data_IF_702645236828
#
_entry.id   IF_702645236828
#
_cell.length_a   1.000
_cell.length_b   1.000
_cell.length_c   1.000
_cell.angle_alpha   90.00
_cell.angle_beta   90.00
_cell.angle_gamma   90.00
#
_symmetry.space_group_name_H-M   'P 1'
#
loop_
_entity.id
_entity.type
_entity.pdbx_description
1 polymer ?
#
# COMPACT_ATOMS: atom_id res chain seq x y z
N UNK A 1 2.12 1.69 -63.01
CA UNK A 1 2.15 0.11 -62.66
C UNK A 1 2.66 -0.51 -61.78
N UNK A 2 1.70 -0.88 -60.74
CA UNK A 2 2.55 -1.51 -59.29
C UNK A 2 2.50 -0.32 -57.93
N UNK A 3 0.88 -0.34 -57.31
CA UNK A 3 0.65 -0.53 -55.91
C UNK A 3 2.02 -1.26 -54.90
N UNK A 4 2.34 -1.24 -54.23
CA UNK A 4 2.86 -2.58 -52.55
C UNK A 4 2.81 -1.44 -51.25
N UNK A 5 1.62 -1.43 -50.80
CA UNK A 5 1.22 -2.11 -49.85
C UNK A 5 1.78 -1.90 -48.22
N UNK A 6 1.24 -1.36 -47.02
CA UNK A 6 0.98 -1.89 -45.87
C UNK A 6 2.41 -1.46 -45.25
N UNK A 7 1.97 -0.54 -44.63
CA UNK A 7 2.85 -0.37 -42.79
C UNK A 7 1.35 -0.72 -42.12
N UNK A 8 2.37 -2.43 -41.92
CA UNK A 8 1.40 -2.73 -40.13
C UNK A 8 1.77 -1.76 -39.63
N UNK A 9 0.68 -1.09 -38.55
CA UNK A 9 0.78 -0.74 -37.37
C UNK A 9 0.14 -1.55 -36.74
N UNK A 10 1.72 -2.45 -35.90
CA UNK A 10 1.46 -3.50 -34.99
C UNK A 10 1.14 -3.36 -33.60
N UNK A 11 -0.18 -2.84 -33.64
CA UNK A 11 -1.14 -2.53 -32.46
C UNK A 11 -0.83 -3.69 -31.45
N UNK A 12 0.19 -3.74 -30.98
CA UNK A 12 -0.11 -4.50 -29.79
C UNK A 12 -0.41 -3.45 -28.60
N UNK A 13 -2.07 -3.35 -28.79
CA UNK A 13 -2.61 -2.61 -27.44
C UNK A 13 -2.08 -3.70 -26.25
N UNK A 14 -1.67 -3.79 -25.20
CA UNK A 14 -1.51 -4.36 -24.40
C UNK A 14 -2.87 -4.19 -23.73
N UNK A 15 -4.19 -5.16 -23.60
CA UNK A 15 -5.21 -5.08 -22.92
C UNK A 15 -4.40 -4.86 -21.66
N UNK A 16 -5.32 -3.76 -20.62
CA UNK A 16 -4.73 -2.74 -19.52
C UNK A 16 -4.91 -4.15 -18.85
N UNK A 17 -4.09 -4.60 -17.90
CA UNK A 17 -3.76 -5.86 -17.04
C UNK A 17 -4.99 -5.90 -15.74
N UNK A 18 -5.64 -6.21 -15.86
CA UNK A 18 -6.53 -5.86 -14.34
C UNK A 18 -6.19 -5.55 -13.59
N UNK A 19 -5.68 -4.45 -13.38
CA UNK A 19 -5.05 -3.34 -12.12
C UNK A 19 -4.92 -4.48 -10.59
N UNK A 20 -4.29 -5.51 -9.89
CA UNK A 20 -3.76 -5.71 -9.07
C UNK A 20 -4.26 -5.06 -7.96
N UNK A 21 -5.46 -5.77 -6.77
CA UNK A 21 -5.44 -4.98 -5.62
C UNK A 21 -4.25 -4.09 -5.03
N UNK A 22 -3.20 -5.28 -5.12
CA UNK A 22 -1.59 -3.97 -4.56
C UNK A 22 -1.23 -3.22 -5.49
N UNK A 23 -1.02 -3.06 -6.56
CA UNK A 23 -0.85 -2.22 -7.25
C UNK A 23 -0.73 -1.16 -6.98
N UNK A 24 -1.98 -0.15 -6.71
CA UNK A 24 -1.44 1.05 -6.44
C UNK A 24 -0.51 1.34 -5.40
N UNK A 25 -0.41 -0.06 -4.19
CA UNK A 25 0.41 0.12 -2.69
C UNK A 25 1.69 0.21 -3.91
N UNK A 26 1.95 -0.79 -4.55
CA UNK A 26 3.36 -0.67 -5.10
C UNK A 26 3.77 0.21 -6.00
N UNK A 27 2.94 1.05 -6.77
CA UNK A 27 2.96 2.46 -7.43
C UNK A 27 3.46 2.73 -6.55
N UNK A 28 3.15 3.59 -5.53
CA UNK A 28 3.32 4.55 -4.46
C UNK A 28 4.64 4.17 -3.64
N UNK A 29 4.78 2.97 -3.54
CA UNK A 29 6.30 2.58 -3.40
C UNK A 29 7.20 2.58 -4.18
N UNK A 30 7.05 2.73 -5.54
CA UNK A 30 7.85 2.72 -6.75
C UNK A 30 8.43 4.32 -6.97
N UNK A 31 7.20 5.26 -6.47
CA UNK A 31 7.19 6.62 -6.16
C UNK A 31 8.21 7.45 -5.98
N UNK A 32 7.87 6.44 -4.11
CA UNK A 32 8.84 7.01 -3.49
C UNK A 32 10.18 6.57 -3.07
N UNK A 33 10.43 5.75 -4.07
CA UNK A 33 12.05 4.68 -4.22
C UNK A 33 12.61 6.11 -4.74
N UNK A 34 11.80 6.13 -6.09
CA UNK A 34 12.28 7.41 -7.12
C UNK A 34 12.88 8.52 -6.67
N UNK A 35 11.85 9.10 -5.58
CA UNK A 35 12.47 9.90 -4.76
C UNK A 35 13.17 9.92 -3.73
N UNK A 36 13.69 9.19 -3.28
CA UNK A 36 14.70 8.66 -2.85
C UNK A 36 15.93 8.31 -3.77
N UNK A 37 16.18 8.08 -4.83
CA UNK A 37 17.09 8.13 -5.65
C UNK A 37 17.41 9.62 -6.21
N UNK A 38 16.52 10.82 -6.36
CA UNK A 38 16.70 11.86 -6.91
C UNK A 38 17.42 12.10 -5.82
N UNK A 39 16.74 12.02 -4.30
CA UNK A 39 17.24 12.96 -3.41
C UNK A 39 18.80 12.40 -3.18
N UNK A 40 19.43 11.22 -3.57
CA UNK A 40 20.70 11.02 -3.34
C UNK A 40 21.93 11.74 -5.04
N UNK A 41 21.01 12.20 -5.62
CA UNK A 41 21.48 12.52 -6.88
C UNK A 41 21.14 11.90 -8.16
N UNK A 42 20.41 10.59 -8.37
CA UNK A 42 20.53 10.16 -9.37
C UNK A 42 19.42 10.55 -10.64
N UNK A 43 20.40 10.98 -11.37
CA UNK A 43 19.02 11.60 -12.71
C UNK A 43 18.11 10.58 -13.62
N UNK A 44 18.72 9.43 -13.64
CA UNK A 44 18.33 8.16 -14.34
C UNK A 44 18.21 7.21 -13.56
N UNK A 45 17.35 6.36 -13.65
CA UNK A 45 17.36 4.38 -13.31
C UNK A 45 16.77 3.82 -14.21
N UNK A 46 16.96 2.68 -13.67
CA UNK A 46 16.36 1.67 -14.62
C UNK A 46 15.28 1.55 -14.65
N UNK A 47 13.86 1.00 -14.80
CA UNK A 47 12.74 0.84 -14.39
C UNK A 47 12.57 -0.74 -13.77
N UNK A 48 13.44 -1.75 -14.72
CA UNK A 48 13.72 -3.02 -13.36
C UNK A 48 14.48 -3.18 -12.49
N UNK A 49 15.19 -2.03 -11.63
CA UNK A 49 16.05 -1.57 -10.90
C UNK A 49 15.31 -0.68 -9.63
N UNK A 50 14.02 0.27 -9.98
CA UNK A 50 13.21 1.31 -9.08
C UNK A 50 12.07 -0.14 -8.87
N UNK A 51 11.58 -1.03 -9.52
CA UNK A 51 10.92 -2.18 -9.49
C UNK A 51 11.49 -2.97 -7.96
N UNK A 52 12.46 -3.47 -7.99
CA UNK A 52 13.18 -4.44 -7.23
C UNK A 52 13.62 -3.79 -5.95
N UNK A 53 13.95 -2.14 -6.12
CA UNK A 53 14.03 -1.18 -5.02
C UNK A 53 12.91 -1.18 -4.26
N UNK A 54 11.58 -1.04 -4.93
CA UNK A 54 10.57 -1.04 -4.02
C UNK A 54 9.63 -2.48 -3.80
N UNK A 55 10.24 -3.29 -4.68
CA UNK A 55 9.59 -4.74 -3.71
C UNK A 55 10.51 -5.07 -2.51
N UNK A 56 11.95 -4.58 -2.69
CA UNK A 56 12.59 -4.79 -1.40
C UNK A 56 12.40 -3.68 -0.06
N UNK A 57 11.48 -1.94 -0.32
CA UNK A 57 11.23 -1.40 0.43
C UNK A 57 9.76 -1.95 1.05
N UNK A 58 8.91 -2.62 0.26
CA UNK A 58 7.91 -2.88 1.04
C UNK A 58 7.97 -4.17 1.44
N UNK A 59 9.29 -5.21 1.22
CA UNK A 59 9.45 -6.13 2.53
C UNK A 59 10.16 -6.08 3.36
N UNK A 60 11.16 -4.77 3.45
CA UNK A 60 11.89 -4.37 5.07
C UNK A 60 10.94 -3.76 5.89
N UNK A 61 9.63 -3.12 5.38
CA UNK A 61 8.25 -2.39 6.01
C UNK A 61 7.73 -3.46 6.83
N UNK A 62 7.56 -4.36 5.65
CA UNK A 62 6.49 -5.43 6.23
C UNK A 62 7.19 -6.61 6.97
N UNK A 63 8.58 -6.43 7.32
CA UNK A 63 9.69 -7.35 8.27
C UNK A 63 9.53 -6.66 9.84
N UNK A 64 9.84 -5.35 9.09
CA UNK A 64 10.14 -4.58 10.55
C UNK A 64 8.71 -4.58 11.37
N UNK A 65 7.53 -4.69 10.53
CA UNK A 65 6.42 -4.44 11.51
C UNK A 65 5.52 -5.86 11.85
N UNK A 66 6.52 -6.95 11.43
CA UNK A 66 6.39 -8.25 12.11
C UNK A 66 6.82 -8.20 12.98
N UNK A 67 7.79 -7.79 13.52
CA UNK A 67 8.83 -7.74 14.36
C UNK A 67 8.17 -6.80 15.37
N UNK A 68 7.99 -5.95 14.89
CA UNK A 68 7.50 -4.93 16.37
C UNK A 68 6.17 -5.39 17.04
N UNK A 69 5.16 -6.05 15.76
CA UNK A 69 3.85 -6.35 16.58
C UNK A 69 4.27 -7.84 17.36
N UNK A 70 5.23 -8.96 17.11
CA UNK A 70 6.03 -9.81 18.30
C UNK A 70 6.52 -9.38 19.13
N UNK A 71 7.73 -8.36 19.36
CA UNK A 71 7.72 -7.48 20.74
C UNK A 71 6.67 -7.51 21.51
N UNK A 72 5.70 -6.50 20.97
CA UNK A 72 4.31 -6.05 21.31
C UNK A 72 3.64 -7.31 21.76
N UNK A 73 3.30 -8.48 21.58
CA UNK A 73 2.72 -10.04 22.09
C UNK A 73 3.86 -10.25 22.94
N UNK A 74 5.10 -10.21 22.87
CA UNK A 74 5.53 -10.86 23.64
C UNK A 74 5.71 -10.02 25.30
N UNK A 75 4.90 -9.21 25.55
CA UNK A 75 4.74 -8.32 26.50
C UNK A 75 3.46 -7.83 26.72
N UNK A 76 2.70 -9.27 26.07
CA UNK A 76 1.18 -9.35 25.92
C UNK A 76 0.10 -8.13 25.99
N UNK A 77 0.64 -7.93 24.70
CA UNK A 77 0.08 -6.42 24.45
C UNK A 77 -0.38 -6.94 22.83
N UNK A 78 -1.70 -6.23 22.34
CA UNK A 78 -2.09 -6.92 20.61
C UNK A 78 -1.19 -5.30 20.46
N UNK A 79 -1.51 -3.92 20.48
CA UNK A 79 -0.62 -3.04 19.85
C UNK A 79 0.65 -2.54 20.44
N UNK A 80 1.37 -2.32 19.18
CA UNK A 80 2.37 -2.01 19.06
C UNK A 80 2.69 -0.52 19.14
N UNK A 81 3.64 0.20 19.97
CA UNK A 81 4.46 1.23 20.59
C UNK A 81 5.67 1.73 19.96
N UNK A 82 6.01 2.59 19.86
CA UNK A 82 7.57 2.85 19.42
C UNK A 82 8.82 2.52 19.94
N UNK A 83 8.61 1.74 21.36
CA UNK A 83 10.09 0.53 21.69
C UNK A 83 9.57 -0.20 21.15
N UNK A 84 8.58 -0.75 20.99
CA UNK A 84 8.89 -2.40 19.92
C UNK A 84 9.23 -2.14 18.51
N UNK A 85 9.20 -0.74 18.08
CA UNK A 85 9.56 -0.69 16.60
C UNK A 85 10.89 -0.09 16.80
N UNK A 86 11.02 0.85 18.10
CA UNK A 86 12.81 0.90 18.09
C UNK A 86 13.65 -0.72 18.04
N UNK A 87 12.77 -1.30 18.85
CA UNK A 87 13.76 -2.97 18.99
C UNK A 87 13.55 -3.68 17.65
N UNK A 88 12.34 -3.73 16.97
CA UNK A 88 12.45 -4.35 15.86
C UNK A 88 13.56 -3.94 14.70
N UNK A 89 13.46 -2.01 14.64
CA UNK A 89 14.66 -1.68 14.06
C UNK A 89 16.28 -2.31 14.14
N UNK A 90 16.43 -2.36 15.92
CA UNK A 90 17.76 -2.87 16.53
C UNK A 90 18.04 -4.20 16.38
N UNK A 91 17.37 -4.94 15.59
CA UNK A 91 17.31 -6.41 15.84
C UNK A 91 17.44 -6.98 14.04
N UNK A 92 16.70 -6.08 13.62
CA UNK A 92 16.95 -6.24 12.02
C UNK A 92 18.51 -5.22 11.35
N UNK A 93 18.84 -4.30 12.16
CA UNK A 93 20.07 -3.73 11.77
C UNK A 93 21.39 -4.63 12.59
N UNK A 94 21.12 -5.10 13.61
CA UNK A 94 22.34 -6.14 14.38
C UNK A 94 23.09 -7.00 13.25
N UNK A 95 21.96 -7.30 13.03
CA UNK A 95 22.35 -7.82 11.07
C UNK A 95 23.49 -7.58 10.46
N UNK A 96 23.10 -6.37 10.40
CA UNK A 96 24.40 -5.36 9.94
C UNK A 96 26.01 -5.14 10.08
N UNK A 97 26.10 -5.39 11.22
CA UNK A 97 27.34 -5.12 11.79
C UNK A 97 27.95 -3.58 11.71
N UNK A 98 27.01 -2.90 11.85
CA UNK A 98 27.03 -1.48 12.49
C UNK A 98 27.60 -1.02 13.76
N UNK A 99 28.80 -0.46 13.91
CA UNK A 99 29.46 -0.34 15.31
C UNK A 99 28.84 0.98 16.48
N UNK A 100 27.44 1.04 16.42
CA UNK A 100 26.97 1.62 16.83
C UNK A 100 25.34 0.71 17.75
N UNK A 101 25.50 -0.38 17.06
CA UNK A 101 24.09 -1.30 17.82
C UNK A 101 24.83 -1.63 19.30
N UNK A 102 23.44 -1.42 20.01
CA UNK A 102 23.81 -1.94 21.62
C UNK A 102 25.36 -1.65 21.90
N UNK A 103 25.76 -0.48 22.59
CA UNK A 103 25.42 -0.64 24.29
C UNK A 103 24.30 -1.02 25.11
N UNK A 104 24.70 -2.25 25.51
CA UNK A 104 23.40 -3.20 26.18
C UNK A 104 23.04 -2.63 27.19
N UNK A 105 23.74 -1.29 27.80
CA UNK A 105 23.28 -0.63 28.93
C UNK A 105 22.51 0.90 29.10
N UNK A 106 22.32 1.03 27.53
CA UNK A 106 21.69 2.55 26.76
C UNK A 106 20.21 2.18 27.10
N UNK A 107 19.29 2.82 27.42
CA UNK A 107 17.69 3.04 27.36
C UNK A 107 17.51 3.26 25.87
N UNK A 108 15.91 2.43 25.56
CA UNK A 108 15.76 2.26 24.01
C UNK A 108 16.04 3.79 23.15
N UNK A 109 15.43 5.12 23.94
CA UNK A 109 15.24 6.12 24.36
C UNK A 109 16.57 6.99 23.61
N UNK A 110 17.40 6.27 23.65
CA UNK A 110 19.55 6.44 23.68
C UNK A 110 19.72 5.61 22.03
N UNK A 111 18.67 5.02 21.89
CA UNK A 111 19.69 4.15 20.58
C UNK A 111 20.17 4.85 19.87
N UNK A 112 21.33 4.39 19.34
CA UNK A 112 22.38 4.92 18.65
C UNK A 112 21.87 5.14 17.15
N UNK A 113 20.63 4.51 16.52
CA UNK A 113 19.55 4.15 15.09
C UNK A 113 18.80 5.13 15.28
N UNK A 114 17.95 5.47 16.76
CA UNK A 114 17.41 6.42 16.83
C UNK A 114 17.62 8.04 16.43
N UNK A 115 19.38 8.22 16.76
CA UNK A 115 19.93 9.30 16.73
C UNK A 115 20.15 8.97 15.37
N UNK A 116 20.08 8.39 14.83
CA UNK A 116 20.86 8.71 12.92
C UNK A 116 19.48 9.09 12.16
N UNK A 117 18.23 8.49 12.54
CA UNK A 117 17.35 8.62 12.28
C UNK A 117 16.60 10.42 12.27
N UNK A 118 17.32 10.60 13.75
CA UNK A 118 16.83 11.94 14.03
C UNK A 118 17.65 13.04 13.14
N UNK A 119 18.67 12.60 13.32
CA UNK A 119 20.06 13.15 12.47
C UNK A 119 19.60 13.43 11.01
N UNK A 120 19.84 12.35 10.45
CA UNK A 120 18.82 12.46 9.40
C UNK A 120 17.68 13.20 9.00
N UNK A 121 16.58 13.16 9.42
CA UNK A 121 15.20 13.78 9.55
C UNK A 121 15.43 15.89 9.56
N UNK A 122 16.32 15.91 10.24
CA UNK A 122 17.03 17.36 10.42
C UNK A 122 17.77 17.96 9.82
N UNK A 123 18.55 17.08 8.84
CA UNK A 123 19.74 17.42 7.98
C UNK A 123 19.23 17.40 6.36
N UNK A 124 18.16 16.13 6.46
CA UNK A 124 17.52 16.13 5.23
C UNK A 124 16.42 17.17 4.56
N UNK A 125 15.93 17.84 3.48
CA UNK A 125 14.85 17.98 2.94
C UNK A 125 13.96 17.35 2.81
N UNK A 126 12.61 17.71 3.05
CA UNK A 126 11.62 17.07 2.98
C UNK A 126 11.12 16.57 1.49
N UNK A 127 11.05 16.23 1.00
CA UNK A 127 10.34 15.54 -0.84
C UNK A 127 8.86 14.80 -0.60
N UNK A 128 7.81 15.58 -0.49
CA UNK A 128 6.75 15.23 -0.49
C UNK A 128 6.09 14.63 -1.71
N UNK A 129 5.63 13.47 -1.58
CA UNK A 129 4.53 13.48 -3.29
C UNK A 129 3.77 14.59 -3.59
N UNK A 130 3.88 14.47 -5.18
CA UNK A 130 2.98 15.66 -6.03
C UNK A 130 1.48 15.80 -5.61
N UNK A 131 0.94 14.78 -5.09
CA UNK A 131 -0.43 14.57 -4.61
C UNK A 131 -0.52 13.82 -3.28
N UNK A 132 -1.01 13.94 -2.31
CA UNK A 132 -2.02 13.20 -1.16
C UNK A 132 -2.37 11.99 -1.54
N UNK A 133 -1.47 11.35 -0.65
CA UNK A 133 -1.66 9.62 -1.22
C UNK A 133 -3.12 9.61 -0.80
N UNK A 134 -4.09 8.44 -1.80
CA UNK A 134 -5.18 8.01 -1.13
C UNK A 134 -5.74 7.20 0.33
N UNK A 135 -6.14 7.64 0.56
CA UNK A 135 -6.50 6.43 1.97
C UNK A 135 -7.85 5.56 1.40
N UNK A 136 -7.17 4.41 2.10
CA UNK A 136 -8.07 3.05 1.81
C UNK A 136 -8.89 3.35 3.01
N UNK A 137 -10.54 2.79 2.81
CA UNK A 137 -11.28 2.28 1.29
C UNK A 137 -10.98 3.88 0.80
N UNK A 138 -11.02 3.64 -0.51
CA UNK A 138 -10.85 4.82 -1.92
C UNK A 138 -12.28 4.43 -1.81
N UNK A 139 -13.21 5.52 -1.99
CA UNK A 139 -14.92 5.03 -1.92
C UNK A 139 -15.03 6.12 -2.92
N UNK A 140 -15.06 5.55 -4.14
CA UNK A 140 -15.18 5.44 -5.22
C UNK A 140 -16.62 5.85 -5.41
N UNK A 141 -17.48 6.81 -5.69
CA UNK A 141 -19.20 7.07 -6.25
C UNK A 141 -19.92 5.59 -5.17
N UNK A 142 -20.22 6.30 -4.08
CA UNK A 142 -21.06 4.88 -3.81
C UNK A 142 -22.55 4.92 -4.33
N UNK A 143 -22.66 3.66 -5.17
CA UNK A 143 -23.72 2.98 -5.40
C UNK A 143 -25.03 3.30 -4.48
N UNK A 144 -25.49 4.16 -4.05
CA UNK A 144 -26.38 4.23 -2.67
C UNK A 144 -27.79 3.25 -3.78
N UNK A 145 -27.88 1.89 -3.16
CA UNK A 145 -29.11 0.96 -3.71
C UNK A 145 -30.26 1.81 -2.91
N UNK A 146 -31.27 2.48 -3.39
CA UNK A 146 -32.28 2.95 -2.25
C UNK A 146 -33.26 1.55 -1.78
N UNK A 147 -33.83 2.64 -0.54
CA UNK A 147 -34.56 2.13 0.13
C UNK A 147 -35.50 1.82 -0.10
N UNK A 148 -36.12 0.26 0.49
CA UNK A 148 -37.85 0.06 0.55
C UNK A 148 -38.71 1.23 0.22
N UNK A 149 -38.77 2.28 1.14
CA UNK A 149 -39.19 3.29 1.25
C UNK A 149 -38.91 4.33 -0.02
N UNK A 150 -37.44 4.39 -0.49
CA UNK A 150 -36.98 4.98 -1.71
C UNK A 150 -37.58 4.54 -2.73
N UNK A 151 -37.75 3.12 -3.05
CA UNK A 151 -38.36 2.43 -4.33
C UNK A 151 -40.29 2.64 -4.56
N UNK A 152 -40.70 2.76 -3.23
CA UNK A 152 -41.91 2.44 -2.91
C UNK A 152 -42.68 0.83 -2.45
N UNK A 153 -41.31 0.12 -2.44
CA UNK A 153 -41.81 -1.36 -2.29
C UNK A 153 -42.15 -1.93 -0.57
N UNK A 154 -42.78 -2.86 -0.61
CA UNK A 154 -42.70 -3.78 0.68
C UNK A 154 -41.84 -4.28 1.03
N UNK A 155 -40.63 -4.09 2.04
CA UNK A 155 -40.17 -5.13 2.16
C UNK A 155 -40.94 -7.43 1.89
N UNK A 156 -40.37 -7.84 1.49
CA UNK A 156 -40.85 -9.26 1.49
C UNK A 156 -41.18 -10.14 2.72
N UNK A 157 -41.26 -9.72 4.08
CA UNK A 157 -41.13 -9.98 5.41
C UNK A 157 -41.24 -8.63 6.16
N UNK A 158 -41.88 -8.81 7.60
CA UNK A 158 -42.21 -8.46 8.45
C UNK A 158 -41.18 -7.56 9.30
N UNK A 159 -40.26 -8.33 9.37
CA UNK A 159 -38.76 -8.50 10.24
C UNK A 159 -38.07 -7.31 9.66
N UNK A 160 -38.06 -7.21 8.14
CA UNK A 160 -37.13 -6.82 7.28
C UNK A 160 -37.40 -4.91 7.42
N UNK A 161 -36.82 -4.18 7.87
CA UNK A 161 -37.14 -2.69 8.07
C UNK A 161 -37.42 -2.04 6.36
N UNK A 162 -37.95 -1.12 6.74
CA UNK A 162 -38.22 -0.26 5.44
C UNK A 162 -37.08 0.53 5.15
N UNK A 163 -36.23 1.51 5.93
CA UNK A 163 -35.08 1.90 6.10
C UNK A 163 -33.87 1.05 5.33
N UNK A 164 -34.32 -0.29 4.78
CA UNK A 164 -32.96 -1.17 4.59
C UNK A 164 -33.06 -0.71 3.05
N UNK A 165 -31.94 -1.56 2.11
CA UNK A 165 -31.84 -1.23 0.82
C UNK A 165 -32.62 -2.11 0.49
N UNK A 166 -33.07 -1.62 -1.40
CA UNK A 166 -34.03 -2.94 -1.31
C UNK A 166 -33.63 -4.13 -2.33
N UNK A 167 -33.69 -4.96 -2.07
CA UNK A 167 -33.51 -6.17 -2.82
C UNK A 167 -33.16 -5.67 -4.45
N UNK A 168 -32.34 -6.24 -5.17
CA UNK A 168 -32.06 -6.35 -6.34
C UNK A 168 -33.21 -7.37 -7.05
N UNK A 169 -33.54 -6.55 -8.12
CA UNK A 169 -34.12 -7.25 -9.49
C UNK A 169 -34.21 -8.35 -9.52
N UNK A 170 -35.16 -9.46 -10.25
CA UNK A 170 -34.99 -10.91 -10.63
C UNK A 170 -34.01 -10.85 -11.61
N UNK A 171 -34.19 -9.89 -12.51
CA UNK A 171 -33.25 -9.78 -14.10
C UNK A 171 -32.67 -9.26 -13.49
N UNK A 172 -31.50 -8.80 -12.56
CA UNK A 172 -30.17 -8.60 -12.15
C UNK A 172 -29.55 -10.00 -11.88
N UNK A 173 -30.33 -10.97 -10.93
CA UNK A 173 -29.22 -11.99 -10.77
C UNK A 173 -29.31 -12.67 -11.84
N UNK A 174 -30.34 -13.16 -12.55
CA UNK A 174 -29.98 -14.24 -13.72
C UNK A 174 -28.91 -14.14 -14.59
N UNK A 175 -28.30 -12.64 -14.76
CA UNK A 175 -27.59 -11.72 -15.39
C UNK A 175 -25.61 -12.30 -14.63
N UNK A 176 -25.92 -12.45 -13.88
CA UNK A 176 -24.93 -12.74 -13.25
C UNK A 176 -23.83 -14.13 -13.61
N UNK A 177 -22.73 -14.34 -14.15
CA UNK A 177 -22.31 -15.55 -14.70
C UNK A 177 -22.44 -16.33 -13.10
N UNK A 178 -22.51 -17.57 -13.15
CA UNK A 178 -22.91 -18.66 -12.22
C UNK A 178 -21.18 -18.86 -12.61
N UNK A 179 -20.03 -18.45 -11.02
CA UNK A 179 -18.78 -19.27 -11.08
C UNK A 179 -19.29 -20.61 -10.37
N UNK A 180 -18.97 -21.27 -11.06
CA UNK A 180 -18.60 -22.61 -10.78
C UNK A 180 -17.31 -23.08 -10.20
#
# INVERSE_FOLDING_TARGET
>A
MNELLGMRVNGQEALPGRLGADDFGRAVSKVAVAQMCESVGFQKSKESALDALADITIRYLCDLGKMANFYAYLTGRTECNVFDMIRALEVLEASQGFPKAANVSCCLARSGMVKEIADYVDSTEEIPFAQPVAQFPVIKNQILIPSFVQMGENPPGQHIPTWLPAFLDPHTYNSLPIVE
#
